data_IF_075718077127
#
_entry.id   IF_075718077127
#
_cell.length_a   1.000
_cell.length_b   1.000
_cell.length_c   1.000
_cell.angle_alpha   90.00
_cell.angle_beta   90.00
_cell.angle_gamma   90.00
#
_symmetry.space_group_name_H-M   'P 1'
#
loop_
_entity.id
_entity.type
_entity.pdbx_description
1 polymer ?
#
# COMPACT_ATOMS: atom_id res chain seq x y z
N UNK A 1 7.62 -3.64 13.84
CA UNK A 1 7.00 -3.00 13.86
C UNK A 1 6.64 -2.53 12.74
N UNK A 2 5.09 -2.85 12.44
CA UNK A 2 4.55 -1.76 11.51
C UNK A 2 4.29 0.05 11.91
N UNK A 3 4.76 0.64 10.37
CA UNK A 3 4.82 1.74 10.97
C UNK A 3 3.62 2.17 10.31
N UNK A 4 3.19 3.58 11.10
CA UNK A 4 2.11 4.18 10.91
C UNK A 4 1.44 4.15 9.67
N UNK A 5 1.95 4.48 8.78
CA UNK A 5 2.04 4.59 7.42
C UNK A 5 1.32 3.72 6.64
N UNK A 6 2.18 1.96 6.48
CA UNK A 6 1.86 0.78 7.00
C UNK A 6 0.63 0.62 6.74
N UNK A 7 -0.19 0.99 8.46
CA UNK A 7 -1.45 0.51 8.70
C UNK A 7 -2.51 1.66 8.11
N UNK A 8 -2.00 2.55 8.23
CA UNK A 8 -3.30 4.16 7.16
C UNK A 8 -3.54 2.85 6.05
N UNK A 9 -2.25 2.72 4.87
CA UNK A 9 -2.19 2.14 4.06
C UNK A 9 -3.14 0.93 3.74
N UNK A 10 -2.76 -0.38 4.79
CA UNK A 10 -4.08 -1.30 4.85
C UNK A 10 -5.47 -0.74 5.97
N UNK A 11 -5.72 0.13 5.87
CA UNK A 11 -7.15 0.86 6.68
C UNK A 11 -7.65 1.09 5.12
N UNK A 12 -6.87 2.12 4.64
CA UNK A 12 -7.43 2.60 3.61
C UNK A 12 -7.98 1.27 2.42
N UNK A 13 -6.73 0.94 1.78
CA UNK A 13 -7.14 -0.22 0.93
C UNK A 13 -8.34 -1.11 1.30
N UNK A 14 -8.63 -1.70 2.51
CA UNK A 14 -9.65 -2.46 3.02
C UNK A 14 -11.02 -1.70 3.06
N UNK A 15 -11.10 -0.62 2.94
CA UNK A 15 -11.95 0.46 2.67
C UNK A 15 -12.48 0.58 1.19
N UNK A 16 -11.65 0.28 0.57
CA UNK A 16 -11.25 0.40 -1.22
C UNK A 16 -12.11 -0.79 -1.50
N UNK A 17 -11.35 -2.10 -1.31
CA UNK A 17 -11.39 -3.34 -1.44
C UNK A 17 -12.29 -4.23 -0.64
N UNK A 18 -13.60 -3.94 -0.56
CA UNK A 18 -14.73 -4.52 0.37
C UNK A 18 -14.66 -5.89 -0.03
N UNK A 19 -14.79 -6.17 -1.73
CA UNK A 19 -14.68 -7.89 -1.55
C UNK A 19 -13.31 -7.93 -1.49
N UNK A 20 -12.97 -9.76 -1.06
CA UNK A 20 -11.69 -10.46 -1.09
C UNK A 20 -11.85 -10.94 -2.65
N UNK A 21 -10.12 -9.96 -2.85
CA UNK A 21 -10.11 -10.42 -4.23
C UNK A 21 -8.38 -10.84 -4.02
N UNK A 22 -8.02 -11.43 -5.41
CA UNK A 22 -6.79 -11.85 -5.37
C UNK A 22 -5.73 -10.46 -5.21
N UNK A 23 -5.71 -9.68 -6.00
CA UNK A 23 -5.56 -8.29 -5.73
C UNK A 23 -5.25 -7.94 -3.76
N UNK A 24 -6.34 -8.21 -3.19
CA UNK A 24 -5.97 -7.34 -2.20
C UNK A 24 -5.12 -8.74 -1.02
N UNK A 25 -5.38 -9.70 -1.53
CA UNK A 25 -4.51 -10.53 -0.87
C UNK A 25 -2.52 -10.20 -1.18
N UNK A 26 -2.84 -10.21 -2.65
CA UNK A 26 -1.57 -9.75 -3.01
C UNK A 26 -0.97 -8.63 -2.01
N UNK A 27 -2.01 -7.29 -2.09
CA UNK A 27 -1.29 -6.29 -1.42
C UNK A 27 -1.21 -6.95 -0.47
N UNK A 28 -2.06 -7.50 0.64
CA UNK A 28 -1.77 -7.84 2.12
C UNK A 28 -0.57 -8.90 2.20
N UNK A 29 0.29 -9.40 1.68
CA UNK A 29 1.13 -10.14 1.39
C UNK A 29 2.19 -9.22 1.41
N UNK A 30 2.47 -8.10 0.14
CA UNK A 30 3.39 -7.24 0.22
C UNK A 30 3.63 -6.33 1.52
N UNK A 31 2.43 -6.14 2.01
CA UNK A 31 2.49 -5.50 3.52
C UNK A 31 3.09 -6.23 4.33
N UNK A 32 2.96 -7.80 4.41
CA UNK A 32 3.50 -8.55 5.50
C UNK A 32 4.74 -9.04 5.41
N UNK A 33 5.37 -9.00 4.11
CA UNK A 33 6.84 -8.78 3.82
C UNK A 33 7.60 -7.48 4.03
N UNK A 34 6.80 -6.66 4.49
CA UNK A 34 7.63 -5.36 4.29
C UNK A 34 8.21 -4.63 2.54
N UNK A 35 7.59 -5.17 1.89
CA UNK A 35 8.08 -4.72 0.23
C UNK A 35 7.09 -3.74 -0.43
N UNK A 36 7.33 -2.21 -0.16
CA UNK A 36 6.64 -1.33 -0.40
C UNK A 36 7.26 -1.18 -2.33
N UNK A 37 7.64 -1.73 -2.82
CA UNK A 37 7.86 -1.99 -4.33
C UNK A 37 6.60 -2.47 -5.11
N UNK A 38 6.54 -4.22 -4.22
CA UNK A 38 5.73 -4.55 -4.57
C UNK A 38 4.37 -3.90 -4.74
N UNK A 39 3.65 -3.51 -3.77
CA UNK A 39 2.55 -2.86 -3.20
C UNK A 39 2.36 -1.57 -4.28
N UNK A 40 3.27 -0.68 -4.81
CA UNK A 40 3.64 -0.01 -5.47
C UNK A 40 3.34 -0.25 -7.30
N UNK A 41 3.73 -1.91 -7.29
CA UNK A 41 3.55 -2.18 -8.79
C UNK A 41 2.13 -2.59 -9.09
N UNK A 42 1.49 -3.57 -7.63
CA UNK A 42 0.16 -3.60 -7.62
C UNK A 42 -1.07 -2.29 -7.56
N UNK A 43 -0.24 -1.49 -7.02
CA UNK A 43 -1.04 -0.21 -6.81
C UNK A 43 -1.46 0.56 -8.60
N UNK A 44 -0.49 0.18 -8.95
CA UNK A 44 -0.39 0.91 -10.92
C UNK A 44 -1.12 -0.02 -11.72
N UNK A 45 -1.61 -1.08 -11.37
CA UNK A 45 -2.55 -1.77 -12.04
C UNK A 45 -4.37 -1.32 -11.71
N UNK A 46 -4.57 -0.01 -11.05
CA UNK A 46 -6.04 -0.27 -10.50
C UNK A 46 -5.96 1.33 -10.83
N UNK A 47 -7.00 1.40 -11.36
CA UNK A 47 -7.65 2.40 -11.66
C UNK A 47 -7.95 4.13 -10.43
N UNK A 48 -6.95 4.52 -10.08
CA UNK A 48 -7.35 5.40 -9.17
C UNK A 48 -7.55 7.17 -9.46
N UNK A 49 -8.74 7.94 -9.23
CA UNK A 49 -8.24 9.20 -9.63
C UNK A 49 -7.42 9.69 -8.61
N UNK A 50 -6.35 11.30 -9.64
CA UNK A 50 -5.34 11.90 -9.68
C UNK A 50 -5.19 12.07 -7.70
N UNK A 51 -6.10 12.59 -7.19
CA UNK A 51 -6.14 12.65 -5.94
C UNK A 51 -6.07 11.24 -4.47
N UNK A 52 -6.44 10.15 -5.24
CA UNK A 52 -5.92 9.43 -4.17
C UNK A 52 -4.90 8.56 -4.57
N UNK A 53 -4.22 8.84 -5.90
CA UNK A 53 -2.97 8.13 -6.41
C UNK A 53 -2.09 9.05 -5.68
N UNK A 54 -2.09 10.43 -5.45
CA UNK A 54 -1.20 11.11 -4.78
C UNK A 54 -0.98 10.69 -3.20
N UNK A 55 -2.52 10.65 -2.73
CA UNK A 55 -2.46 10.27 -1.60
C UNK A 55 -1.44 8.70 -0.86
N UNK A 56 -1.98 7.71 -1.84
CA UNK A 56 -1.20 6.19 -1.66
C UNK A 56 0.15 6.49 -1.89
N UNK A 57 0.65 7.04 -2.87
CA UNK A 57 2.33 7.25 -3.65
C UNK A 57 3.00 8.06 -2.19
N UNK A 58 1.99 9.22 -1.14
CA UNK A 58 3.00 9.63 -0.45
C UNK A 58 2.69 8.98 1.25
N UNK A 59 2.03 7.51 0.85
CA UNK A 59 2.06 6.75 2.20
C UNK A 59 3.19 5.44 1.93
N UNK A 60 3.19 5.12 0.36
CA UNK A 60 4.45 4.38 -0.26
C UNK A 60 5.90 4.95 0.12
N UNK A 61 6.21 6.45 -0.49
CA UNK A 61 7.26 6.89 -0.03
C UNK A 61 7.54 7.03 1.58
N UNK A 62 6.53 7.28 2.33
CA UNK A 62 7.26 6.93 3.76
C UNK A 62 7.73 5.72 4.66
N UNK A 63 6.48 4.94 3.71
CA UNK A 63 7.10 3.58 3.89
C UNK A 63 8.28 3.16 3.66
N UNK A 64 8.92 3.49 2.10
CA UNK A 64 9.99 3.55 1.61
C UNK A 64 11.27 4.33 2.48
N UNK A 65 11.15 5.46 3.22
CA UNK A 65 12.17 6.11 3.70
C UNK A 65 11.91 5.20 5.54
N UNK A 66 11.02 4.73 5.94
CA UNK A 66 11.22 4.08 7.25
C UNK A 66 11.92 2.37 7.03
N UNK A 67 12.42 1.76 6.04
CA UNK A 67 13.28 0.67 5.21
C UNK A 67 14.47 1.20 4.87
N UNK A 68 14.38 2.06 4.26
CA UNK A 68 15.99 2.88 3.60
C UNK A 68 16.72 2.90 4.70
N UNK A 69 16.28 3.31 6.32
CA UNK A 69 17.22 3.38 7.11
C UNK A 69 17.11 2.71 8.11
N UNK A 70 17.44 1.01 7.01
CA UNK A 70 17.63 -0.01 7.99
C UNK A 70 18.85 -0.65 7.70
#
# INVERSE_FOLDING_TARGET
>A
MKSQATVSLLRWLRRQLREPTPFREHLEAAVANDDPREARRLLEQMSFTEAQRRHVEGLLARWDDTHGRG
#
